data_IF_683747820889
#
_entry.id   IF_683747820889
#
_cell.length_a   1.000
_cell.length_b   1.000
_cell.length_c   1.000
_cell.angle_alpha   90.00
_cell.angle_beta   90.00
_cell.angle_gamma   90.00
#
_symmetry.space_group_name_H-M   'P 1'
#
loop_
_entity.id
_entity.type
_entity.pdbx_description
1 polymer ?
#
# COMPACT_ATOMS: atom_id res chain seq x y z
N UNK A 1 55.80 -20.31 31.24
CA UNK A 1 54.82 -18.94 31.00
C UNK A 1 53.72 -18.90 31.19
N UNK A 2 52.79 -17.77 31.84
CA UNK A 2 51.54 -18.13 32.91
C UNK A 2 50.75 -18.57 31.75
N UNK A 3 50.06 -19.37 32.87
CA UNK A 3 48.33 -19.55 33.69
C UNK A 3 47.35 -19.66 32.77
N UNK A 4 46.94 -20.86 32.86
CA UNK A 4 45.33 -21.26 32.65
C UNK A 4 44.15 -20.30 33.60
N UNK A 5 43.44 -19.86 33.39
CA UNK A 5 42.27 -19.25 34.46
C UNK A 5 41.89 -19.98 35.35
N UNK A 6 40.99 -19.00 36.69
CA UNK A 6 40.23 -19.60 37.17
C UNK A 6 39.50 -17.73 37.49
N UNK A 7 37.67 -18.20 37.59
CA UNK A 7 36.89 -18.03 38.59
C UNK A 7 36.25 -16.56 39.24
N UNK A 8 35.13 -16.50 39.77
CA UNK A 8 34.26 -16.06 40.70
C UNK A 8 34.16 -14.44 40.65
N UNK A 9 33.04 -13.98 40.29
CA UNK A 9 31.31 -13.77 40.89
C UNK A 9 31.26 -13.11 42.02
N UNK A 10 30.14 -12.69 42.10
CA UNK A 10 29.44 -11.72 43.12
C UNK A 10 29.92 -10.29 43.25
N UNK A 11 28.93 -9.22 43.39
CA UNK A 11 27.53 -8.77 43.52
C UNK A 11 27.50 -7.61 43.82
N UNK A 12 26.29 -6.98 43.42
CA UNK A 12 25.05 -6.12 43.78
C UNK A 12 24.86 -5.32 42.76
N UNK A 13 23.81 -5.24 42.59
CA UNK A 13 22.37 -4.44 42.20
C UNK A 13 21.88 -3.26 43.39
N UNK A 14 21.89 -1.79 43.07
CA UNK A 14 20.42 -1.37 43.14
C UNK A 14 20.26 -0.31 42.19
N UNK A 15 19.07 -0.24 41.83
CA UNK A 15 17.74 0.67 41.34
C UNK A 15 18.20 1.39 40.10
N UNK A 16 17.01 1.58 39.23
CA UNK A 16 16.64 2.51 37.89
C UNK A 16 16.37 3.76 38.04
N UNK A 17 16.53 4.93 37.14
CA UNK A 17 14.60 4.21 36.69
C UNK A 17 15.37 4.66 35.05
N UNK A 18 14.50 3.50 34.57
CA UNK A 18 13.20 3.51 33.87
C UNK A 18 13.35 4.59 32.78
N UNK A 19 14.21 4.52 31.30
CA UNK A 19 13.61 5.20 30.31
C UNK A 19 13.04 3.98 29.51
N UNK A 20 11.98 3.44 29.07
CA UNK A 20 10.94 3.19 28.50
C UNK A 20 11.03 4.31 27.10
N UNK A 21 11.75 2.93 25.93
CA UNK A 21 10.91 3.17 25.21
C UNK A 21 11.55 1.98 24.01
N UNK A 22 10.32 0.91 23.37
CA UNK A 22 10.99 -0.26 22.97
C UNK A 22 10.71 0.54 21.32
N UNK A 23 10.60 -0.54 20.12
CA UNK A 23 10.21 -1.02 19.02
C UNK A 23 9.99 0.32 18.14
N UNK A 24 10.50 -0.59 16.55
CA UNK A 24 10.19 -0.36 15.52
C UNK A 24 9.93 0.78 14.74
N UNK A 25 11.29 1.32 14.37
CA UNK A 25 10.72 2.16 13.06
C UNK A 25 9.78 1.28 11.88
N UNK A 26 8.79 1.48 12.39
CA UNK A 26 7.38 1.24 11.25
C UNK A 26 7.60 2.41 10.79
N UNK A 27 8.23 2.50 9.92
CA UNK A 27 7.96 3.48 8.68
C UNK A 27 6.65 3.87 8.07
N UNK A 28 5.56 4.70 8.46
CA UNK A 28 4.27 5.19 8.26
C UNK A 28 4.80 5.38 6.63
N UNK A 29 4.17 4.61 5.57
CA UNK A 29 4.19 4.61 4.35
C UNK A 29 3.81 6.14 4.08
N UNK A 30 4.59 7.49 3.77
CA UNK A 30 4.27 8.99 3.07
C UNK A 30 2.80 8.83 2.42
N UNK A 31 1.78 8.71 3.07
CA UNK A 31 0.57 8.97 2.14
C UNK A 31 0.85 10.11 1.07
N UNK A 32 1.22 10.23 -0.02
CA UNK A 32 1.39 11.66 -0.82
C UNK A 32 0.81 12.43 -0.55
N UNK A 33 0.90 13.64 0.12
CA UNK A 33 0.28 14.77 0.54
C UNK A 33 -0.81 15.17 -0.62
N UNK A 34 -1.95 15.02 -0.11
CA UNK A 34 -3.31 15.86 -1.47
C UNK A 34 -2.35 16.76 -2.24
N UNK A 35 -2.52 16.45 -3.24
CA UNK A 35 -1.95 17.91 -4.30
C UNK A 35 -2.47 18.71 -3.90
N UNK A 36 -1.67 20.23 -3.82
CA UNK A 36 -1.84 21.57 -3.13
C UNK A 36 -3.69 21.92 -3.37
N UNK A 37 -4.67 22.14 -3.15
CA UNK A 37 -5.83 22.50 -3.17
C UNK A 37 -6.55 21.23 -3.48
N UNK A 38 -5.87 20.27 -3.11
CA UNK A 38 -7.65 19.26 -2.94
C UNK A 38 -8.49 19.14 -1.75
N UNK A 39 -9.57 19.56 -2.00
CA UNK A 39 -10.48 20.04 -0.46
C UNK A 39 -10.44 18.38 0.28
N UNK A 40 -10.79 18.30 1.12
CA UNK A 40 -10.72 16.96 2.05
C UNK A 40 -11.93 16.23 1.56
N UNK A 41 -13.12 16.84 0.88
CA UNK A 41 -14.50 16.44 0.99
C UNK A 41 -14.81 16.11 -0.64
N UNK A 42 -13.13 15.45 -1.51
CA UNK A 42 -13.51 14.82 -3.00
C UNK A 42 -13.96 13.63 -3.17
N UNK A 43 -15.06 13.23 -3.22
CA UNK A 43 -15.44 12.23 -3.72
C UNK A 43 -14.51 11.39 -4.72
N UNK A 44 -13.66 10.10 -4.83
CA UNK A 44 -12.98 9.74 -6.03
C UNK A 44 -13.65 9.15 -6.71
N UNK A 45 -13.29 8.91 -8.00
CA UNK A 45 -13.79 8.40 -8.96
C UNK A 45 -14.38 7.26 -9.10
N UNK A 46 -15.34 6.12 -9.02
CA UNK A 46 -15.42 4.90 -9.30
C UNK A 46 -13.80 4.07 -10.32
N UNK A 47 -13.91 3.06 -9.97
CA UNK A 47 -12.42 2.39 -10.80
C UNK A 47 -13.41 2.07 -11.96
N UNK A 48 -12.35 2.10 -12.96
CA UNK A 48 -12.35 0.98 -14.63
C UNK A 48 -12.11 0.10 -14.12
N UNK A 49 -12.15 -0.73 -15.16
CA UNK A 49 -11.91 -2.38 -15.45
C UNK A 49 -10.47 -2.37 -15.27
N UNK A 50 -9.46 -1.47 -16.19
CA UNK A 50 -8.00 -1.83 -16.01
C UNK A 50 -7.76 -1.00 -14.91
N UNK A 51 -7.77 -0.14 -13.66
CA UNK A 51 -7.86 0.24 -12.69
C UNK A 51 -7.90 -0.88 -11.64
N UNK A 52 -8.80 -1.73 -11.70
CA UNK A 52 -9.21 -3.14 -11.14
C UNK A 52 -8.22 -3.99 -10.97
N UNK A 53 -7.98 -4.18 -12.44
CA UNK A 53 -6.85 -5.24 -13.02
C UNK A 53 -5.74 -4.68 -12.31
N UNK A 54 -5.04 -3.75 -12.96
CA UNK A 54 -4.02 -3.28 -12.08
C UNK A 54 -3.60 -3.13 -10.46
N UNK A 55 -4.88 -2.88 -9.81
CA UNK A 55 -4.66 -2.69 -8.30
C UNK A 55 -4.09 -4.79 -7.76
N UNK A 56 -5.11 -5.81 -8.68
CA UNK A 56 -5.36 -7.24 -8.31
C UNK A 56 -3.53 -7.65 -8.83
N UNK A 57 -3.12 -6.99 -10.04
CA UNK A 57 -1.81 -7.63 -10.88
C UNK A 57 -0.53 -7.25 -9.89
N UNK A 58 -1.31 -5.88 -9.23
CA UNK A 58 0.37 -5.45 -8.59
C UNK A 58 0.28 -5.58 -7.37
N UNK A 59 -0.53 -6.90 -7.23
CA UNK A 59 0.03 -7.63 -5.45
C UNK A 59 0.97 -8.31 -5.14
N UNK A 60 1.77 -8.09 -6.05
CA UNK A 60 2.83 -9.45 -6.31
C UNK A 60 3.98 -8.13 -5.57
N UNK A 61 5.02 -9.31 -4.60
CA UNK A 61 5.43 -8.64 -3.58
C UNK A 61 6.67 -7.47 -3.73
N UNK A 62 6.15 -6.22 -3.28
CA UNK A 62 7.29 -5.53 -2.36
C UNK A 62 8.36 -5.01 -2.81
N UNK A 63 9.49 -5.61 -3.78
CA UNK A 63 10.60 -5.61 -4.12
C UNK A 63 10.94 -4.53 -5.09
N UNK A 64 9.96 -4.50 -6.22
CA UNK A 64 9.51 -3.64 -6.80
C UNK A 64 8.67 -1.77 -6.30
N UNK A 65 8.94 -1.75 -5.31
CA UNK A 65 8.12 -0.65 -4.63
C UNK A 65 7.75 0.26 -4.89
N UNK A 66 8.55 1.44 -6.07
CA UNK A 66 9.02 2.90 -5.84
C UNK A 66 7.96 2.77 -6.94
N UNK A 67 8.43 2.10 -8.39
CA UNK A 67 8.16 2.99 -9.79
C UNK A 67 6.89 2.66 -10.51
N UNK A 68 5.63 3.36 -9.89
CA UNK A 68 4.73 3.65 -10.32
C UNK A 68 4.29 3.40 -12.02
N UNK A 69 5.34 4.23 -12.50
CA UNK A 69 5.33 4.47 -14.01
C UNK A 69 5.68 2.77 -14.94
N UNK A 70 6.59 2.24 -14.30
CA UNK A 70 6.73 0.75 -14.85
C UNK A 70 5.58 -0.25 -14.63
N UNK A 71 5.13 -0.18 -13.35
CA UNK A 71 4.02 -0.89 -13.45
C UNK A 71 2.70 -0.49 -14.15
N UNK A 72 2.46 0.38 -13.86
CA UNK A 72 1.58 1.08 -15.47
C UNK A 72 1.57 0.39 -16.88
N UNK A 73 3.02 0.69 -17.34
CA UNK A 73 3.24 -0.12 -18.66
C UNK A 73 3.36 -1.09 -18.64
N UNK A 74 3.96 -2.17 -17.62
CA UNK A 74 3.88 -3.72 -17.75
C UNK A 74 2.34 -3.86 -17.21
N UNK A 75 1.17 -3.81 -16.38
CA UNK A 75 0.40 -4.02 -16.43
C UNK A 75 -0.38 -3.41 -18.14
N UNK A 76 -0.51 -2.47 -18.54
CA UNK A 76 -0.95 -2.23 -20.09
C UNK A 76 -0.06 -3.25 -21.12
N UNK A 77 0.67 -3.74 -20.94
CA UNK A 77 0.90 -4.80 -21.62
C UNK A 77 0.29 -5.90 -21.56
N UNK A 78 0.40 -6.59 -20.26
CA UNK A 78 -0.57 -7.48 -19.76
C UNK A 78 -2.13 -7.40 -20.22
N UNK A 79 -2.60 -6.28 -20.09
CA UNK A 79 -4.24 -6.15 -20.21
C UNK A 79 -4.27 -6.23 -21.75
N UNK A 80 -3.58 -5.78 -22.76
CA UNK A 80 -3.47 -5.47 -24.01
C UNK A 80 -4.02 -7.09 -24.68
N UNK A 81 -3.09 -7.81 -23.67
CA UNK A 81 -3.13 -9.36 -24.41
C UNK A 81 -4.04 -10.25 -23.44
N UNK A 82 -4.79 -9.75 -22.75
CA UNK A 82 -5.50 -11.11 -22.13
C UNK A 82 -6.86 -11.25 -22.95
N UNK A 83 -7.60 -11.90 -22.58
CA UNK A 83 -8.91 -12.60 -23.79
C UNK A 83 -9.77 -11.15 -23.12
N UNK A 84 -10.69 -11.34 -24.47
CA UNK A 84 -12.03 -10.89 -23.99
C UNK A 84 -12.96 -11.19 -23.20
N UNK A 85 -12.61 -12.56 -22.64
CA UNK A 85 -13.30 -13.27 -21.81
C UNK A 85 -12.63 -12.59 -20.14
N UNK A 86 -11.59 -12.60 -20.00
CA UNK A 86 -10.93 -12.21 -18.87
C UNK A 86 -11.25 -10.54 -18.50
N UNK A 87 -10.98 -9.89 -19.77
CA UNK A 87 -11.36 -8.55 -19.96
C UNK A 87 -13.48 -8.22 -18.97
N UNK A 88 -13.73 -8.83 -20.03
CA UNK A 88 -15.27 -8.96 -19.51
C UNK A 88 -15.34 -9.25 -17.98
N UNK A 89 -14.50 -9.73 -17.54
CA UNK A 89 -14.85 -10.04 -15.62
C UNK A 89 -14.58 -8.80 -15.15
N UNK A 90 -12.85 -8.72 -15.78
CA UNK A 90 -12.76 -6.88 -14.61
C UNK A 90 -14.03 -6.01 -14.98
N UNK A 91 -14.20 -5.81 -16.00
CA UNK A 91 -15.37 -5.09 -17.09
C UNK A 91 -16.77 -4.82 -15.57
N UNK A 92 -17.57 -6.24 -15.84
CA UNK A 92 -18.05 -6.52 -14.21
C UNK A 92 -18.27 -5.85 -13.79
N UNK A 93 -17.51 -6.13 -13.01
CA UNK A 93 -16.78 -5.47 -11.75
C UNK A 93 -16.03 -3.86 -11.53
N UNK A 94 -16.13 -3.23 -12.95
CA UNK A 94 -15.69 -1.80 -12.45
C UNK A 94 -17.27 -1.47 -12.98
N UNK A 95 -18.33 -2.14 -13.91
CA UNK A 95 -19.59 -1.66 -13.82
C UNK A 95 -20.75 -1.93 -12.31
N UNK A 96 -20.02 -2.93 -11.37
CA UNK A 96 -20.69 -2.90 -10.11
C UNK A 96 -20.10 -2.26 -9.30
N UNK A 97 -19.01 -1.40 -9.38
CA UNK A 97 -18.11 -0.27 -8.86
C UNK A 97 -19.01 0.70 -9.18
N UNK A 98 -19.28 1.21 -10.24
CA UNK A 98 -19.85 1.99 -11.06
C UNK A 98 -21.32 2.59 -10.55
N UNK A 99 -21.84 1.37 -10.31
CA UNK A 99 -23.21 1.16 -9.76
C UNK A 99 -23.54 1.58 -8.35
N UNK A 100 -22.53 0.86 -7.78
CA UNK A 100 -22.58 1.42 -6.13
C UNK A 100 -22.04 2.74 -5.88
N UNK A 101 -21.28 3.15 -6.58
CA UNK A 101 -20.95 4.76 -5.98
C UNK A 101 -21.73 5.38 -7.14
N UNK A 102 -22.85 4.85 -7.86
CA UNK A 102 -23.80 6.13 -7.96
C UNK A 102 -24.80 5.88 -6.90
N UNK A 103 -25.26 4.75 -6.25
CA UNK A 103 -25.98 4.69 -5.24
C UNK A 103 -25.32 5.28 -4.11
N UNK A 104 -24.42 5.14 -3.84
CA UNK A 104 -23.81 6.08 -2.53
C UNK A 104 -23.60 7.50 -2.84
N UNK A 105 -23.03 7.87 -4.12
CA UNK A 105 -23.36 9.24 -4.47
C UNK A 105 -24.21 9.91 -5.36
N UNK A 106 -25.54 9.72 -5.28
CA UNK A 106 -26.43 10.81 -6.79
C UNK A 106 -26.22 11.85 -7.08
N UNK A 107 -25.37 12.84 -6.48
CA UNK A 107 -25.14 13.95 -6.93
C UNK A 107 -23.35 14.31 -7.32
N UNK A 108 -22.87 12.71 -7.63
CA UNK A 108 -21.52 13.13 -8.03
C UNK A 108 -21.64 13.51 -9.24
N UNK A 109 -20.86 14.50 -9.50
CA UNK A 109 -20.48 15.00 -10.76
C UNK A 109 -18.61 14.89 -11.17
N UNK A 110 -18.19 14.56 -12.45
CA UNK A 110 -16.86 14.73 -12.47
C UNK A 110 -16.57 15.96 -12.73
N UNK A 111 -15.55 16.37 -12.45
CA UNK A 111 -14.94 18.03 -12.06
C UNK A 111 -13.61 17.58 -13.00
N UNK A 112 -12.90 18.00 -13.93
CA UNK A 112 -10.99 17.44 -14.16
C UNK A 112 -10.36 18.04 -13.28
#
# INVERSE_FOLDING_TARGET
DSSILPKCALTVSPSAPIFDTPDASTQPRKKRAPRKGTPPDRIPRPRNAFIIFRLLAASIPNSVQNDQKRKSRSAGKIWASLSDEQRKEYEKQADHEKAEHRIKYPDYRFKP
#
